data_IF_605488072890
#
_entry.id   IF_605488072890
#
_cell.length_a   1.000
_cell.length_b   1.000
_cell.length_c   1.000
_cell.angle_alpha   90.00
_cell.angle_beta   90.00
_cell.angle_gamma   90.00
#
_symmetry.space_group_name_H-M   'P 1'
#
loop_
_entity.id
_entity.type
_entity.pdbx_description
1 polymer ?
#
# COMPACT_ATOMS: atom_id res chain seq x y z
N UNK A 1 -2.04 12.40 37.08
CA UNK A 1 -1.46 12.35 36.76
C UNK A 1 -0.31 11.37 35.65
N UNK A 2 -0.14 10.38 35.75
CA UNK A 2 0.64 8.89 34.84
C UNK A 2 -0.59 8.04 34.06
N UNK A 3 -2.22 8.21 34.37
CA UNK A 3 -3.19 7.79 33.86
C UNK A 3 -3.08 8.85 32.60
N UNK A 4 -3.47 9.99 32.89
CA UNK A 4 -3.61 11.62 32.14
C UNK A 4 -3.16 11.36 31.02
N UNK A 5 -1.41 11.01 31.15
CA UNK A 5 -1.01 10.41 30.36
C UNK A 5 -1.36 9.41 29.34
N UNK A 6 -1.36 8.71 29.89
CA UNK A 6 -1.49 7.26 28.66
C UNK A 6 -2.75 7.44 28.33
N UNK A 7 -3.64 8.31 28.43
CA UNK A 7 -5.03 7.80 27.63
C UNK A 7 -4.51 9.53 26.40
N UNK A 8 -3.82 10.86 27.05
CA UNK A 8 -3.27 11.31 25.78
C UNK A 8 -2.47 10.36 24.55
N UNK A 9 -1.47 10.11 25.01
CA UNK A 9 -0.69 8.92 24.20
C UNK A 9 -1.62 7.90 23.58
N UNK A 10 -2.50 7.59 24.10
CA UNK A 10 -3.35 6.73 23.34
C UNK A 10 -4.75 6.90 22.31
N UNK A 11 -5.01 8.17 22.71
CA UNK A 11 -5.08 9.26 21.18
C UNK A 11 -4.61 9.60 20.14
N UNK A 12 -3.59 9.99 20.55
CA UNK A 12 -2.48 9.99 19.41
C UNK A 12 -1.98 8.92 18.44
N UNK A 13 -2.36 7.76 18.79
CA UNK A 13 -1.76 6.23 18.33
C UNK A 13 -3.06 6.51 17.32
N UNK A 14 -3.92 6.72 17.61
CA UNK A 14 -5.60 6.70 16.48
C UNK A 14 -5.21 7.51 14.97
N UNK A 15 -4.58 8.14 15.34
CA UNK A 15 -4.35 9.13 13.99
C UNK A 15 -3.79 8.68 13.03
N UNK A 16 -2.87 7.65 13.61
CA UNK A 16 -1.76 7.03 12.63
C UNK A 16 -2.72 6.16 11.86
N UNK A 17 -3.87 5.68 11.94
CA UNK A 17 -4.11 4.52 11.42
C UNK A 17 -5.27 5.33 9.83
N UNK A 18 -4.97 6.85 9.81
CA UNK A 18 -5.60 7.63 8.38
C UNK A 18 -4.04 7.23 7.77
N UNK A 19 -3.09 6.67 7.49
CA UNK A 19 -2.21 6.71 6.73
C UNK A 19 -2.79 5.62 5.40
N UNK A 20 -3.26 6.17 4.68
CA UNK A 20 -3.89 5.44 3.75
C UNK A 20 -3.21 3.84 3.07
N UNK A 21 -3.82 3.04 3.01
CA UNK A 21 -3.13 2.35 2.75
C UNK A 21 -2.85 2.09 1.14
N UNK A 22 -3.70 2.99 0.31
CA UNK A 22 -3.34 3.44 -0.99
C UNK A 22 -2.20 4.14 -0.99
N UNK A 23 -1.84 5.35 -0.29
CA UNK A 23 -0.64 5.81 -0.72
C UNK A 23 0.86 5.28 -0.54
N UNK A 24 0.21 4.55 0.84
CA UNK A 24 1.49 3.42 0.68
C UNK A 24 2.19 2.30 -0.45
N UNK A 25 0.77 1.64 -0.51
CA UNK A 25 0.55 1.38 -1.88
C UNK A 25 1.40 1.81 -3.38
N UNK A 26 0.42 2.62 -3.43
CA UNK A 26 1.27 3.84 -4.85
C UNK A 26 2.86 3.83 -4.48
N UNK A 27 3.15 4.22 -3.45
CA UNK A 27 4.90 4.96 -3.45
C UNK A 27 5.53 3.31 -3.32
N UNK A 28 4.81 2.35 -3.32
CA UNK A 28 6.10 1.45 -3.24
C UNK A 28 5.68 0.41 -4.49
N UNK A 29 4.91 0.51 -5.26
CA UNK A 29 4.14 0.56 -7.01
C UNK A 29 5.15 1.43 -7.68
N UNK A 30 5.74 2.64 -7.58
CA UNK A 30 6.55 3.53 -8.47
C UNK A 30 7.95 3.30 -7.77
N UNK A 31 8.55 2.77 -6.98
CA UNK A 31 9.69 2.15 -6.20
C UNK A 31 9.93 0.70 -7.37
N UNK A 32 8.54 0.12 -7.34
CA UNK A 32 9.30 -1.01 -8.40
C UNK A 32 9.56 -0.61 -9.88
N UNK A 33 8.58 0.43 -10.02
CA UNK A 33 8.68 0.37 -11.35
C UNK A 33 9.82 1.37 -11.83
N UNK A 34 10.31 2.03 -10.95
CA UNK A 34 11.61 2.86 -10.68
C UNK A 34 12.74 1.88 -11.19
N UNK A 35 12.57 1.04 -10.26
CA UNK A 35 13.57 -0.51 -10.17
C UNK A 35 13.55 -1.26 -11.59
N UNK A 36 12.42 -1.20 -11.95
CA UNK A 36 12.82 -2.15 -13.31
C UNK A 36 13.11 -1.31 -14.51
N UNK A 37 12.89 0.04 -14.19
CA UNK A 37 13.16 1.04 -15.63
C UNK A 37 14.93 1.20 -15.61
N UNK A 38 15.67 0.90 -14.11
CA UNK A 38 17.33 0.84 -14.19
C UNK A 38 17.83 -0.56 -14.45
N UNK A 39 16.66 -1.65 -15.39
CA UNK A 39 17.11 -2.84 -15.92
C UNK A 39 17.64 -2.39 -17.66
N UNK A 40 18.41 -3.21 -18.02
CA UNK A 40 18.58 -3.78 -19.28
C UNK A 40 17.32 -4.44 -20.09
N UNK A 41 17.17 -4.47 -21.11
CA UNK A 41 15.94 -4.92 -22.37
C UNK A 41 16.60 -6.43 -21.97
N UNK A 42 16.20 -7.52 -22.29
CA UNK A 42 14.77 -7.70 -22.15
C UNK A 42 14.29 -8.22 -20.63
N UNK A 43 15.46 -7.69 -19.70
CA UNK A 43 14.49 -7.81 -18.00
C UNK A 43 13.74 -6.60 -17.82
N UNK A 44 13.98 -5.71 -17.94
CA UNK A 44 13.45 -4.54 -18.04
C UNK A 44 11.45 -4.71 -18.56
N UNK A 45 11.05 -4.97 -19.66
CA UNK A 45 10.21 -5.70 -20.38
C UNK A 45 9.42 -6.91 -18.90
N UNK A 46 10.12 -7.73 -18.74
CA UNK A 46 9.36 -8.57 -17.92
C UNK A 46 9.01 -8.39 -16.40
N UNK A 47 10.08 -7.24 -15.92
CA UNK A 47 9.59 -6.96 -15.08
C UNK A 47 8.73 -5.56 -14.71
N UNK A 48 8.54 -4.67 -15.57
CA UNK A 48 7.45 -3.99 -15.69
C UNK A 48 5.92 -4.89 -15.79
N UNK A 49 6.04 -5.82 -16.50
CA UNK A 49 5.00 -6.66 -16.45
C UNK A 49 4.24 -7.47 -15.58
N UNK A 50 5.37 -7.20 -14.55
CA UNK A 50 5.28 -7.97 -13.29
C UNK A 50 4.49 -7.06 -12.37
N UNK A 51 4.92 -5.45 -12.55
CA UNK A 51 4.91 -4.85 -11.53
C UNK A 51 3.79 -4.03 -11.71
N UNK A 52 2.60 -4.63 -12.98
CA UNK A 52 1.55 -3.31 -13.63
C UNK A 52 0.45 -3.69 -12.97
N UNK A 53 0.10 -4.63 -12.00
CA UNK A 53 -1.09 -4.79 -11.63
C UNK A 53 -1.23 -3.40 -10.66
N UNK A 54 -2.50 -2.56 -10.96
CA UNK A 54 -2.46 -1.16 -10.32
C UNK A 54 -3.48 -1.61 -8.51
N UNK A 55 -3.13 -0.51 -7.86
CA UNK A 55 -3.73 -0.82 -6.51
C UNK A 55 -5.06 -1.15 -7.07
N UNK A 56 -5.80 -0.86 -7.60
CA UNK A 56 -7.36 -0.99 -8.07
C UNK A 56 -7.65 -2.21 -8.51
N UNK A 57 -6.78 -2.98 -9.11
CA UNK A 57 -7.12 -4.17 -9.52
C UNK A 57 -7.06 -4.96 -8.28
N UNK A 58 -5.63 -4.85 -7.48
CA UNK A 58 -5.48 -5.10 -6.21
C UNK A 58 -6.82 -5.08 -5.11
N UNK A 59 -7.16 -3.86 -5.05
CA UNK A 59 -8.26 -3.72 -4.45
C UNK A 59 -9.65 -4.07 -4.43
N UNK A 60 -9.76 -4.67 -6.23
CA UNK A 60 -11.06 -5.08 -6.71
C UNK A 60 -11.05 -6.68 -6.24
N UNK A 61 -9.66 -7.29 -6.46
CA UNK A 61 -9.44 -8.23 -6.30
C UNK A 61 -9.70 -8.92 -4.71
N UNK A 62 -9.23 -7.93 -3.84
CA UNK A 62 -9.66 -8.23 -2.12
C UNK A 62 -10.62 -7.77 -1.96
N UNK A 63 -11.45 -6.84 -2.16
CA UNK A 63 -12.92 -6.57 -2.22
C UNK A 63 -13.86 -8.39 -2.42
N UNK A 64 -13.45 -8.90 -3.72
CA UNK A 64 -14.36 -10.07 -4.33
C UNK A 64 -13.67 -10.80 -3.44
N UNK A 65 -12.25 -10.86 -3.23
CA UNK A 65 -12.07 -12.20 -1.90
C UNK A 65 -12.20 -12.48 -0.84
N UNK A 66 -12.76 -10.94 -0.21
CA UNK A 66 -12.99 -11.02 1.44
C UNK A 66 -14.71 -11.25 1.04
N UNK A 67 -15.24 -11.24 0.03
CA UNK A 67 -16.63 -11.09 -0.06
C UNK A 67 -17.65 -10.06 0.87
N UNK A 68 -17.70 -9.54 0.39
CA UNK A 68 -18.94 -8.26 0.95
C UNK A 68 -20.26 -8.80 0.52
N UNK A 69 -20.63 -9.43 1.71
CA UNK A 69 -21.65 -10.33 1.80
C UNK A 69 -23.10 -9.78 1.84
N UNK A 70 -23.76 -8.76 0.91
CA UNK A 70 -24.50 -7.99 1.36
C UNK A 70 -25.52 -9.22 2.13
#
# INVERSE_FOLDING_TARGET
>A
MRISVLFTALALASELSACSTANIYDSLQDHERDRCSAMSDPDRTTCMNRSSTSYDDYKKQRDQATGKRN
#
